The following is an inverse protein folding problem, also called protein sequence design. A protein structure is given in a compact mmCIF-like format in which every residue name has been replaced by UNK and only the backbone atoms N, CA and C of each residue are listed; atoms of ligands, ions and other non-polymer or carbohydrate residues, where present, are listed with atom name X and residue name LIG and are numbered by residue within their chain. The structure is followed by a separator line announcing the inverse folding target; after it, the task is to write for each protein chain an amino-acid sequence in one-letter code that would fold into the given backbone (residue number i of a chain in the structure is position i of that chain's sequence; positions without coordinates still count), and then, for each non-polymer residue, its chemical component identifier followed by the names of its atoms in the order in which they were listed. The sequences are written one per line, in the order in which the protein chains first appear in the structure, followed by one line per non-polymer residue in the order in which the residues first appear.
data_IF_667071564839
#
_entry.id   IF_667071564839
#
_cell.length_a   1.000
_cell.length_b   1.000
_cell.length_c   1.000
_cell.angle_alpha   90.00
_cell.angle_beta   90.00
_cell.angle_gamma   90.00
#
_symmetry.space_group_name_H-M   'P 1'
#
loop_
_entity.id
_entity.type
_entity.pdbx_description
1 polymer ?
#
# COMPACT_ATOMS: atom_id res chain seq x y z
N UNK A 1 -34.83 35.61 12.04
CA UNK A 1 -33.27 35.96 10.98
C UNK A 1 -32.39 35.48 12.23
N UNK A 2 -32.29 34.21 12.77
CA UNK A 2 -31.32 33.51 14.09
C UNK A 2 -31.13 31.98 13.42
N UNK A 3 -31.23 31.86 12.41
CA UNK A 3 -30.39 30.64 11.98
C UNK A 3 -29.51 30.20 11.55
N UNK A 4 -28.74 30.90 10.68
CA UNK A 4 -27.09 31.31 10.11
C UNK A 4 -26.03 31.43 10.76
N UNK A 5 -26.03 31.82 11.74
CA UNK A 5 -24.92 32.41 12.56
C UNK A 5 -24.19 30.94 13.39
N UNK A 6 -24.66 29.74 13.42
CA UNK A 6 -24.34 28.75 14.83
C UNK A 6 -23.88 27.86 13.57
N UNK A 7 -24.29 27.56 12.29
CA UNK A 7 -23.45 26.93 11.16
C UNK A 7 -21.87 27.39 11.02
N UNK A 8 -21.89 28.83 10.94
CA UNK A 8 -20.93 29.58 10.62
C UNK A 8 -19.49 29.23 11.64
N UNK A 9 -20.47 28.98 12.68
CA UNK A 9 -19.03 28.98 14.09
C UNK A 9 -18.50 27.44 14.35
N UNK A 10 -19.30 26.68 13.81
CA UNK A 10 -19.09 24.97 13.67
C UNK A 10 -17.74 24.33 12.25
N UNK A 11 -17.85 25.34 11.67
CA UNK A 11 -17.11 25.00 10.14
C UNK A 11 -16.12 25.74 10.37
N UNK A 12 -16.16 27.12 11.08
CA UNK A 12 -14.45 27.76 11.44
C UNK A 12 -14.30 26.67 12.81
N UNK A 13 -14.34 26.66 13.61
CA UNK A 13 -14.09 26.03 14.88
C UNK A 13 -13.43 24.51 13.80
N UNK A 14 -13.64 23.65 13.34
CA UNK A 14 -13.11 22.56 12.25
C UNK A 14 -11.66 22.72 11.79
N UNK A 15 -11.86 23.64 10.84
CA UNK A 15 -10.59 24.25 10.53
C UNK A 15 -9.40 24.93 11.48
N UNK A 16 -9.99 25.23 12.44
CA UNK A 16 -9.15 25.79 13.56
C UNK A 16 -8.46 24.60 14.31
N UNK A 17 -9.43 23.60 14.66
CA UNK A 17 -9.13 21.95 15.30
C UNK A 17 -7.76 21.56 14.59
N UNK A 18 -8.03 21.73 12.98
CA UNK A 18 -6.79 21.05 12.07
C UNK A 18 -5.37 21.70 12.06
N UNK A 19 -5.39 23.19 12.32
CA UNK A 19 -4.23 24.25 12.51
C UNK A 19 -3.96 24.46 13.26
N UNK A 20 -3.99 23.58 14.57
CA UNK A 20 -3.39 23.42 15.83
C UNK A 20 -2.14 22.41 16.07
N UNK A 21 -1.70 21.09 15.08
CA UNK A 21 -1.24 19.86 15.46
C UNK A 21 0.22 20.14 14.84
N UNK A 22 1.01 20.67 15.72
CA UNK A 22 2.74 20.99 15.55
C UNK A 22 3.27 19.58 15.21
N UNK A 23 3.74 19.53 13.98
CA UNK A 23 4.56 18.30 13.22
C UNK A 23 3.45 16.97 13.03
N UNK A 24 3.91 16.38 11.58
CA UNK A 24 3.14 14.90 11.50
C UNK A 24 4.24 14.20 11.22
N UNK A 25 4.12 12.46 11.54
CA UNK A 25 5.30 11.88 11.00
C UNK A 25 4.44 10.87 10.43
N UNK A 26 5.29 10.03 9.27
CA UNK A 26 4.55 9.27 8.56
C UNK A 26 5.07 7.91 8.27
N UNK A 27 4.95 6.79 7.61
CA UNK A 27 5.86 5.98 7.13
C UNK A 27 5.55 5.61 5.93
N UNK A 28 6.43 5.26 4.49
CA UNK A 28 5.94 5.26 3.14
C UNK A 28 7.27 3.95 3.33
N UNK A 29 6.96 3.18 1.67
CA UNK A 29 7.86 2.22 1.46
C UNK A 29 8.98 2.82 0.01
N UNK A 30 10.75 2.42 0.71
CA UNK A 30 11.22 3.16 -0.31
C UNK A 30 10.99 2.32 -1.56
N UNK A 31 11.54 2.92 -2.79
CA UNK A 31 11.37 2.30 -3.93
C UNK A 31 12.16 1.91 -4.37
N UNK A 32 13.75 2.25 -3.39
CA UNK A 32 15.34 1.83 -3.90
C UNK A 32 15.62 0.22 -3.68
N UNK A 33 15.58 -0.28 -4.66
CA UNK A 33 16.31 -1.40 -4.65
C UNK A 33 17.62 -1.54 -4.43
N UNK A 34 17.81 -2.56 -3.60
CA UNK A 34 19.57 -2.88 -3.21
C UNK A 34 19.96 -4.00 -3.08
N UNK A 35 20.95 -5.12 -3.54
CA UNK A 35 21.24 -5.98 -3.12
C UNK A 35 22.05 -6.28 -2.08
N UNK A 36 22.37 -7.33 -1.09
CA UNK A 36 22.70 -7.46 -0.30
C UNK A 36 24.08 -8.21 -0.89
N UNK A 37 25.49 -7.45 -0.37
CA UNK A 37 26.53 -8.08 -1.04
C UNK A 37 27.51 -9.70 -1.15
N UNK A 38 26.44 -9.97 -0.23
CA UNK A 38 27.56 -11.31 0.43
C UNK A 38 26.03 -12.26 0.10
N UNK A 39 24.79 -12.17 -0.30
CA UNK A 39 23.88 -12.66 -0.14
C UNK A 39 23.08 -13.25 -1.95
N UNK A 40 22.74 -14.48 -1.80
CA UNK A 40 21.80 -14.39 -2.76
C UNK A 40 20.55 -13.72 -2.75
N UNK A 41 20.23 -13.09 -1.61
CA UNK A 41 19.16 -12.61 -1.26
C UNK A 41 19.00 -11.17 -2.08
N UNK A 42 17.67 -10.54 -2.05
CA UNK A 42 17.31 -9.26 -2.44
C UNK A 42 17.05 -8.67 -1.63
N UNK A 43 17.21 -7.27 -0.97
CA UNK A 43 16.89 -6.50 0.06
C UNK A 43 14.92 -6.33 -0.29
N UNK A 44 14.46 -6.82 0.60
CA UNK A 44 12.81 -6.84 0.24
C UNK A 44 12.74 -5.01 1.01
N UNK A 45 11.50 -4.82 0.40
CA UNK A 45 11.19 -3.11 0.69
C UNK A 45 11.32 -2.54 2.02
N UNK A 46 11.90 -1.47 1.96
CA UNK A 46 12.30 -1.01 3.10
C UNK A 46 11.38 0.20 3.73
N UNK A 47 11.53 0.77 5.17
CA UNK A 47 10.57 1.68 5.55
C UNK A 47 11.57 3.02 5.10
N UNK A 48 10.95 4.00 4.60
CA UNK A 48 10.95 5.22 4.87
C UNK A 48 10.04 6.35 5.98
N UNK A 49 10.93 7.01 6.60
CA UNK A 49 10.71 7.56 7.60
C UNK A 49 10.38 8.71 7.24
N UNK A 50 9.06 9.63 7.55
CA UNK A 50 8.94 11.06 7.19
C UNK A 50 7.79 12.03 7.95
N UNK A 51 8.80 13.33 8.13
CA UNK A 51 7.96 13.79 9.34
C UNK A 51 7.88 15.17 8.45
N UNK A 52 7.00 16.62 8.52
CA UNK A 52 6.89 17.62 8.21
C UNK A 52 6.68 18.68 9.56
N UNK A 53 7.77 19.34 10.23
CA UNK A 53 7.53 20.06 11.45
C UNK A 53 7.23 21.58 11.64
N UNK A 54 6.06 21.56 10.94
CA UNK A 54 5.56 23.21 10.54
C UNK A 54 4.63 23.16 11.83
N UNK A 55 5.41 24.20 13.13
CA UNK A 55 4.73 24.39 14.24
C UNK A 55 4.53 25.90 14.04
N UNK A 56 3.85 26.67 15.22
CA UNK A 56 3.96 27.88 15.73
C UNK A 56 5.01 28.58 16.19
N UNK A 57 5.67 29.65 16.18
CA UNK A 57 6.79 29.66 16.32
C UNK A 57 6.64 29.90 18.13
N UNK A 58 5.19 29.81 18.62
CA UNK A 58 5.21 29.84 20.09
C UNK A 58 5.13 28.32 20.50
N UNK A 59 4.99 27.34 19.70
CA UNK A 59 5.33 25.73 19.86
C UNK A 59 6.55 25.02 20.27
N UNK A 60 6.59 24.25 20.94
CA UNK A 60 7.98 23.79 21.33
C UNK A 60 7.88 22.25 20.41
N UNK A 61 9.17 22.16 19.54
CA UNK A 61 9.53 21.33 18.50
C UNK A 61 9.40 19.69 18.84
N UNK A 62 8.79 18.64 18.47
CA UNK A 62 9.37 17.51 19.01
C UNK A 62 10.61 17.04 18.69
N UNK A 63 11.16 16.66 19.55
CA UNK A 63 12.43 16.52 19.37
C UNK A 63 13.33 14.88 19.38
N UNK A 64 12.09 13.84 19.08
CA UNK A 64 12.68 12.36 18.85
C UNK A 64 11.59 12.02 18.03
N UNK A 65 11.96 11.32 17.45
CA UNK A 65 11.35 10.46 16.16
C UNK A 65 11.50 8.85 17.07
N UNK A 66 10.38 7.98 16.78
CA UNK A 66 10.56 6.54 17.56
C UNK A 66 9.71 4.88 16.47
N UNK A 67 10.71 4.50 15.90
CA UNK A 67 9.87 3.67 14.91
C UNK A 67 9.64 2.35 15.80
N UNK A 68 8.15 1.55 15.54
CA UNK A 68 7.85 0.35 16.56
C UNK A 68 7.66 -0.93 15.35
N UNK A 69 7.49 -1.83 16.19
CA UNK A 69 6.98 -3.10 15.42
C UNK A 69 5.51 -3.25 15.77
N UNK A 70 5.02 -2.82 16.84
CA UNK A 70 3.44 -2.59 17.66
C UNK A 70 3.03 -1.48 17.59
N UNK A 71 1.84 -0.61 17.92
CA UNK A 71 1.41 0.41 18.54
C UNK A 71 2.07 0.73 20.09
N UNK A 72 2.97 1.44 20.15
CA UNK A 72 3.56 2.24 21.67
C UNK A 72 2.44 2.95 22.13
N UNK A 73 1.38 3.44 21.24
CA UNK A 73 0.02 3.93 22.69
C UNK A 73 -0.46 3.00 23.12
N UNK A 74 -1.05 1.53 22.82
CA UNK A 74 -1.59 0.44 23.57
C UNK A 74 -0.51 -0.24 24.43
N UNK A 75 1.00 -0.59 23.83
CA UNK A 75 1.74 -1.43 24.63
C UNK A 75 3.28 -0.76 24.85
N UNK A 76 3.26 0.19 26.23
CA UNK A 76 4.50 0.79 26.69
C UNK A 76 5.45 0.02 27.08
N UNK A 77 5.50 -1.15 26.59
CA UNK A 77 6.66 -1.72 27.09
C UNK A 77 7.50 -2.28 26.20
N UNK A 78 7.04 -2.15 24.12
CA UNK A 78 7.76 -2.13 23.00
C UNK A 78 8.76 -1.14 23.11
N UNK A 79 10.24 -1.87 22.62
CA UNK A 79 10.99 -0.99 22.73
C UNK A 79 11.03 -0.93 20.89
N UNK A 80 11.78 0.72 20.98
CA UNK A 80 11.98 1.20 19.36
C UNK A 80 12.98 0.46 18.70
N UNK A 81 12.41 0.27 17.34
CA UNK A 81 13.52 -0.65 16.74
C UNK A 81 14.48 0.45 15.79
N UNK A 82 14.11 2.00 15.73
CA UNK A 82 14.76 3.13 15.62
C UNK A 82 14.50 4.12 16.03
N UNK A 83 15.75 5.04 16.61
CA UNK A 83 15.65 6.49 17.00
C UNK A 83 15.94 7.75 16.50
N UNK A 84 15.75 8.43 15.94
CA UNK A 84 15.69 9.94 15.06
C UNK A 84 16.02 10.79 15.84
N UNK A 85 16.36 11.85 15.87
CA UNK A 85 16.10 13.48 15.90
C UNK A 85 16.47 14.26 14.84
N UNK A 86 14.60 14.61 14.57
CA UNK A 86 14.48 15.48 13.32
C UNK A 86 16.16 16.22 12.98
N UNK A 87 16.51 16.72 14.02
CA UNK A 87 17.76 18.12 13.93
C UNK A 87 18.52 17.90 12.83
N UNK A 88 19.18 16.17 13.07
CA UNK A 88 19.62 15.78 12.21
C UNK A 88 19.52 15.62 10.85
N UNK A 89 18.22 15.20 10.08
CA UNK A 89 17.93 15.33 9.33
C UNK A 89 16.85 16.14 8.63
N UNK A 90 17.59 17.28 7.98
CA UNK A 90 16.35 18.61 8.09
C UNK A 90 15.36 18.58 6.92
N UNK A 91 15.90 17.41 5.79
CA UNK A 91 14.83 17.28 4.64
C UNK A 91 13.73 16.69 5.12
N UNK A 92 13.30 16.06 6.40
CA UNK A 92 12.28 15.66 6.59
C UNK A 92 12.12 14.21 6.09
N UNK A 93 13.11 13.67 6.12
CA UNK A 93 12.84 12.40 5.67
C UNK A 93 14.07 11.57 5.89
N UNK A 94 14.08 9.71 6.79
CA UNK A 94 15.11 8.98 6.72
C UNK A 94 14.54 7.69 5.98
N UNK A 95 15.74 7.17 5.10
CA UNK A 95 15.89 5.80 4.41
C UNK A 95 16.26 4.85 5.59
N UNK A 96 15.77 4.07 6.09
CA UNK A 96 16.11 2.76 7.20
C UNK A 96 16.43 1.70 6.58
N UNK A 97 16.89 0.38 7.15
CA UNK A 97 17.02 -0.63 6.92
C UNK A 97 16.20 -1.67 7.96
N UNK A 98 15.33 -1.09 7.78
CA UNK A 98 14.09 -2.03 8.32
C UNK A 98 12.90 -2.58 7.15
N UNK A 99 13.13 -3.96 6.96
CA UNK A 99 12.42 -4.36 5.99
C UNK A 99 10.89 -4.28 6.36
N UNK A 100 10.20 -4.46 5.39
CA UNK A 100 8.32 -4.09 5.35
C UNK A 100 8.08 -5.50 5.54
N UNK A 101 8.86 -6.66 4.18
CA UNK A 101 8.32 -8.10 4.75
C UNK A 101 7.02 -8.22 3.61
N UNK A 102 6.42 -9.68 4.11
CA UNK A 102 4.94 -9.81 3.89
C UNK A 102 3.99 -9.49 4.77
N UNK A 103 3.91 -8.65 5.85
CA UNK A 103 3.01 -9.02 6.73
C UNK A 103 1.63 -9.22 6.55
N UNK A 104 1.25 -10.00 7.07
CA UNK A 104 -0.56 -10.62 7.48
C UNK A 104 -1.34 -9.35 6.65
N UNK A 105 -2.16 -9.40 6.19
CA UNK A 105 -3.47 -8.18 6.06
C UNK A 105 -4.00 -8.05 7.10
N UNK A 106 -4.08 -7.17 8.36
CA UNK A 106 -4.96 -7.01 9.57
C UNK A 106 -6.02 -6.57 8.62
N UNK A 107 -7.50 -6.44 9.74
CA UNK A 107 -8.60 -6.41 9.28
C UNK A 107 -9.65 -7.27 8.33
N UNK A 108 -9.06 -9.02 8.32
CA UNK A 108 -9.55 -9.91 8.13
C UNK A 108 -9.55 -10.03 6.44
N UNK A 109 -8.65 -9.04 5.99
CA UNK A 109 -7.62 -8.80 4.55
C UNK A 109 -6.71 -9.71 4.01
N UNK A 110 -6.53 -10.77 4.77
CA UNK A 110 -5.52 -11.90 4.40
C UNK A 110 -6.07 -13.18 4.13
N UNK A 111 -7.45 -13.17 4.32
CA UNK A 111 -8.16 -14.36 3.46
C UNK A 111 -8.84 -13.71 2.36
N UNK A 112 -9.52 -14.27 1.42
CA UNK A 112 -10.23 -13.72 0.34
C UNK A 112 -11.86 -13.66 0.23
N UNK A 113 -12.56 -14.36 1.43
CA UNK A 113 -13.38 -14.99 1.82
C UNK A 113 -14.38 -14.77 2.88
N UNK A 114 -13.49 -13.89 3.87
CA UNK A 114 -13.61 -13.47 5.00
C UNK A 114 -15.07 -12.99 5.55
N UNK A 115 -14.66 -12.49 6.55
CA UNK A 115 -15.61 -10.99 6.95
C UNK A 115 -14.24 -9.81 6.87
N UNK A 116 -14.58 -8.74 6.21
CA UNK A 116 -13.55 -7.95 6.21
C UNK A 116 -14.31 -6.53 6.78
N UNK A 117 -13.51 -5.98 7.68
CA UNK A 117 -13.76 -4.69 8.42
C UNK A 117 -13.28 -3.43 7.29
N UNK A 118 -14.27 -2.72 7.05
CA UNK A 118 -13.95 -1.48 5.73
C UNK A 118 -12.98 -0.53 6.68
N UNK A 119 -12.57 0.10 6.13
CA UNK A 119 -11.08 1.63 6.71
C UNK A 119 -10.02 0.91 6.47
N UNK A 120 -9.30 2.45 6.59
CA UNK A 120 -8.02 1.90 6.89
C UNK A 120 -7.26 0.91 7.83
N UNK A 121 -6.23 -0.07 7.78
CA UNK A 121 -5.65 -0.46 8.68
C UNK A 121 -4.28 -0.43 8.83
N UNK A 122 -3.95 -0.34 10.35
CA UNK A 122 -2.37 -0.43 10.49
C UNK A 122 -1.40 -1.64 10.15
N UNK A 123 -0.89 -2.00 9.52
CA UNK A 123 0.34 -3.08 9.43
C UNK A 123 1.10 -2.59 10.81
N UNK A 124 1.86 -3.94 10.85
CA UNK A 124 2.94 -3.65 12.15
C UNK A 124 3.98 -3.01 12.48
N UNK A 125 4.26 -1.39 11.63
CA UNK A 125 4.99 -1.04 11.35
C UNK A 125 4.22 0.77 12.02
N UNK A 126 4.81 0.92 12.91
CA UNK A 126 4.40 2.05 13.94
C UNK A 126 5.43 3.27 13.65
N UNK A 127 4.96 4.77 13.77
CA UNK A 127 6.17 5.62 13.80
C UNK A 127 5.09 6.77 15.04
N UNK A 128 6.28 7.17 15.68
CA UNK A 128 5.73 8.11 17.01
C UNK A 128 6.72 9.39 16.73
N UNK A 129 6.44 10.58 17.07
CA UNK A 129 6.51 12.13 17.57
C UNK A 129 6.64 11.77 18.81
N UNK A 130 7.75 12.27 19.45
CA UNK A 130 8.27 12.69 21.13
C UNK A 130 8.58 14.32 21.30
N UNK A 131 8.09 14.57 22.23
CA UNK A 131 8.38 15.56 22.86
C UNK A 131 8.67 15.80 24.61
N UNK A 132 10.43 15.92 24.90
CA UNK A 132 10.34 15.50 26.34
C UNK A 132 9.94 14.20 27.09
N UNK A 133 10.10 13.18 26.14
CA UNK A 133 10.13 11.68 26.48
C UNK A 133 8.40 11.33 26.46
N UNK A 134 7.54 12.31 26.43
CA UNK A 134 5.90 12.44 26.14
C UNK A 134 5.36 11.75 24.26
N UNK A 135 4.66 11.28 24.23
CA UNK A 135 4.68 10.61 23.50
C UNK A 135 3.51 12.13 22.25
N UNK A 136 3.75 12.69 21.73
CA UNK A 136 3.04 13.75 20.80
C UNK A 136 2.13 13.50 19.92
N UNK A 137 2.77 12.69 19.13
CA UNK A 137 1.70 11.87 17.37
C UNK A 137 2.13 10.31 17.36
N UNK A 138 1.26 9.22 17.10
CA UNK A 138 1.30 8.36 16.52
C UNK A 138 1.11 8.32 14.74
N UNK A 139 1.69 7.47 14.44
CA UNK A 139 0.93 6.70 12.92
C UNK A 139 1.46 5.61 12.31
N UNK A 140 0.79 5.11 11.60
CA UNK A 140 1.20 3.32 11.07
C UNK A 140 1.07 3.69 9.90
N UNK A 141 2.28 2.38 8.83
CA UNK A 141 1.73 2.23 7.34
C UNK A 141 0.41 1.02 7.45
N UNK A 142 0.24 1.78 6.54
CA UNK A 142 -1.75 1.05 6.66
C UNK A 142 -1.91 0.33 5.02
N UNK A 143 -2.69 -0.22 5.02
CA UNK A 143 -3.64 -0.97 4.27
C UNK A 143 -5.18 0.15 3.71
N UNK A 144 -5.55 0.49 2.55
CA UNK A 144 -6.68 0.99 1.99
C UNK A 144 -7.68 0.78 1.33
N UNK A 145 -8.58 -0.69 2.14
CA UNK A 145 -9.16 -1.33 1.09
C UNK A 145 -10.61 -1.14 0.77
N UNK A 146 -10.78 -0.16 1.36
CA UNK A 146 -12.37 0.62 0.61
C UNK A 146 -12.52 2.35 0.47
N UNK A 147 -11.03 2.52 0.31
CA UNK A 147 -11.06 4.04 0.21
C UNK A 147 -12.21 4.96 -0.55
N UNK A 148 -12.27 4.47 -1.77
CA UNK A 148 -13.09 4.99 -2.41
C UNK A 148 -14.36 5.35 -1.86
N UNK A 149 -15.34 3.93 -0.86
CA UNK A 149 -16.34 4.25 -0.21
C UNK A 149 -16.21 5.00 0.70
N UNK A 150 -14.93 4.93 1.50
CA UNK A 150 -15.03 5.10 3.00
C UNK A 150 -14.82 7.29 2.85
N UNK A 151 -14.63 7.38 1.53
CA UNK A 151 -14.84 8.93 1.04
C UNK A 151 -15.88 9.47 -0.12
N UNK A 152 -17.00 8.29 0.05
CA UNK A 152 -17.88 8.43 -0.94
C UNK A 152 -18.51 9.95 -1.00
N UNK A 153 -18.29 10.53 -0.25
CA UNK A 153 -18.98 11.81 0.10
C UNK A 153 -18.59 12.80 -0.40
N UNK A 154 -17.02 12.67 -0.67
CA UNK A 154 -16.70 13.71 -1.24
C UNK A 154 -15.82 13.13 -2.49
N UNK A 155 -15.82 11.91 -2.71
CA UNK A 155 -15.45 11.42 -4.02
C UNK A 155 -16.77 11.16 -5.21
N UNK A 156 -17.48 10.95 -4.54
CA UNK A 156 -18.71 10.15 -5.23
C UNK A 156 -19.40 10.50 -6.30
N UNK A 157 -19.25 12.09 -6.20
CA UNK A 157 -20.10 13.03 -7.29
C UNK A 157 -18.41 13.63 -8.37
N UNK A 158 -17.58 13.34 -8.12
CA UNK A 158 -16.59 13.57 -9.38
C UNK A 158 -16.33 12.46 -10.09
N UNK A 159 -16.26 12.86 -11.49
CA UNK A 159 -15.69 12.06 -12.88
C UNK A 159 -14.51 11.51 -12.39
N UNK A 160 -14.75 10.14 -12.43
CA UNK A 160 -13.57 9.39 -12.31
C UNK A 160 -12.29 10.07 -13.09
N UNK A 161 -12.04 10.47 -14.00
CA UNK A 161 -11.27 11.15 -15.17
C UNK A 161 -10.66 12.63 -14.18
N UNK A 162 -11.31 13.33 -12.91
CA UNK A 162 -10.76 14.41 -11.85
C UNK A 162 -10.28 13.50 -10.81
N UNK A 163 -10.26 12.43 -10.69
CA UNK A 163 -9.58 11.58 -9.62
C UNK A 163 -8.45 11.47 -9.85
N UNK A 164 -7.35 11.33 -8.57
CA UNK A 164 -5.90 11.00 -8.45
C UNK A 164 -6.10 9.44 -7.70
N UNK A 165 -6.50 8.46 -9.29
CA UNK A 165 -6.40 7.27 -8.83
C UNK A 165 -5.24 6.37 -8.84
N UNK A 166 -4.66 5.63 -7.91
CA UNK A 166 -3.54 4.73 -7.54
C UNK A 166 -3.28 3.59 -8.75
N UNK A 167 -2.59 3.27 -9.57
CA UNK A 167 -2.38 2.36 -10.53
C UNK A 167 -1.18 1.80 -10.09
N UNK A 168 -1.18 0.05 -10.87
CA UNK A 168 -0.27 -0.30 -10.99
C UNK A 168 0.62 -0.92 -12.57
N UNK A 169 1.76 -0.46 -12.85
CA UNK A 169 2.30 -0.81 -14.50
C UNK A 169 2.50 -2.27 -14.59
N UNK A 170 1.96 -3.30 -15.15
CA UNK A 170 1.78 -4.29 -15.75
C UNK A 170 1.63 -5.32 -14.28
N UNK A 171 0.08 -4.83 -13.82
CA UNK A 171 -0.32 -5.53 -12.37
C UNK A 171 0.06 -7.16 -12.17
N UNK A 172 -0.03 -7.42 -13.42
CA UNK A 172 0.04 -9.72 -12.99
C UNK A 172 1.75 -9.76 -13.06
N UNK A 173 2.42 -8.78 -13.03
CA UNK A 173 3.88 -8.73 -13.44
C UNK A 173 4.78 -9.25 -11.66
N UNK A 174 4.00 -9.84 -11.20
CA UNK A 174 4.30 -10.54 -10.05
C UNK A 174 5.27 -11.68 -9.50
N UNK A 175 6.27 -11.63 -8.38
CA UNK A 175 6.72 -13.17 -8.10
C UNK A 175 5.67 -14.12 -7.69
N UNK A 176 5.96 -15.11 -7.69
CA UNK A 176 5.24 -16.52 -7.14
C UNK A 176 6.53 -17.42 -6.61
N UNK A 177 6.73 -16.62 -5.05
CA UNK A 177 7.83 -16.91 -4.18
C UNK A 177 8.77 -15.93 -4.33
N UNK A 178 9.72 -16.52 -3.10
CA UNK A 178 11.05 -15.83 -2.88
C UNK A 178 11.98 -15.46 -3.25
N UNK A 179 12.23 -13.98 -4.09
CA UNK A 179 13.32 -13.59 -4.62
C UNK A 179 14.63 -13.84 -4.48
N UNK A 180 15.54 -14.35 -5.46
CA UNK A 180 16.81 -14.72 -5.52
C UNK A 180 17.60 -14.22 -6.70
N UNK A 181 18.58 -14.28 -6.44
CA UNK A 181 19.67 -13.61 -7.25
C UNK A 181 19.91 -14.10 -8.51
N UNK A 182 19.51 -15.64 -8.95
CA UNK A 182 19.75 -15.79 -10.13
C UNK A 182 18.66 -15.13 -10.96
N UNK A 183 17.00 -14.62 -9.83
CA UNK A 183 16.27 -14.07 -10.94
C UNK A 183 16.93 -12.49 -11.66
N UNK A 184 18.20 -12.38 -11.95
CA UNK A 184 18.48 -11.08 -12.50
C UNK A 184 17.65 -10.79 -13.89
N UNK A 185 17.01 -11.65 -14.44
CA UNK A 185 16.49 -11.45 -15.45
C UNK A 185 15.15 -11.42 -15.53
N UNK A 186 14.61 -11.61 -13.99
CA UNK A 186 13.04 -11.24 -13.35
C UNK A 186 13.26 -9.61 -12.98
N UNK A 187 14.32 -9.09 -12.99
CA UNK A 187 14.08 -7.82 -12.58
C UNK A 187 13.80 -6.32 -13.94
N UNK A 188 14.16 -7.29 -15.13
CA UNK A 188 13.20 -6.71 -16.22
C UNK A 188 12.05 -7.20 -16.43
N UNK A 189 11.59 -7.79 -16.08
CA UNK A 189 10.23 -8.50 -16.30
C UNK A 189 9.05 -8.74 -14.60
N UNK A 190 9.47 -8.33 -13.80
CA UNK A 190 8.85 -8.22 -12.79
C UNK A 190 8.36 -7.01 -12.52
N UNK A 191 7.13 -6.09 -12.21
CA UNK A 191 7.07 -4.95 -12.14
C UNK A 191 6.62 -4.85 -10.31
N UNK A 192 5.88 -5.94 -9.93
CA UNK A 192 5.25 -5.63 -9.24
C UNK A 192 5.62 -6.75 -7.58
N UNK A 193 6.21 -6.71 -6.63
CA UNK A 193 6.70 -7.17 -5.31
C UNK A 193 5.11 -8.01 -4.17
N UNK A 194 3.83 -7.55 -5.23
CA UNK A 194 2.53 -8.02 -4.76
C UNK A 194 1.54 -8.80 -5.56
N UNK A 195 0.93 -9.88 -5.44
CA UNK A 195 -0.09 -10.39 -6.33
C UNK A 195 -1.43 -8.91 -6.06
N UNK A 196 -2.06 -9.03 -6.95
CA UNK A 196 -3.23 -8.53 -7.30
C UNK A 196 -3.95 -8.03 -6.25
N UNK A 197 -4.78 -8.86 -5.60
CA UNK A 197 -5.40 -8.92 -4.08
C UNK A 197 -4.58 -8.10 -3.43
N UNK A 198 -3.17 -8.51 -3.01
CA UNK A 198 -2.74 -7.26 -1.93
C UNK A 198 -2.72 -6.44 -2.65
N UNK A 199 -2.67 -5.75 -3.79
CA UNK A 199 -2.52 -4.48 -4.18
C UNK A 199 -3.54 -3.80 -4.15
N UNK A 200 -4.97 -4.64 -4.60
CA UNK A 200 -5.90 -3.91 -3.99
C UNK A 200 -6.15 -3.67 -3.08
N UNK A 201 -6.51 -4.49 -1.99
CA UNK A 201 -6.14 -4.03 -0.58
C UNK A 201 -5.27 -3.22 -0.07
N UNK A 202 -4.11 -2.51 -0.78
CA UNK A 202 -3.34 -1.54 -0.28
C UNK A 202 -3.75 -0.26 -0.56
N UNK A 203 -4.63 -0.37 -1.61
CA UNK A 203 -5.39 1.10 -2.64
C UNK A 203 -5.23 0.90 -4.01
N UNK A 204 -4.69 0.21 -4.80
CA UNK A 204 -4.63 0.06 -5.78
C UNK A 204 -6.16 -0.07 -6.72
N UNK A 205 -6.05 1.13 -7.69
CA UNK A 205 -7.57 0.55 -8.29
C UNK A 205 -7.39 0.97 -9.79
N UNK A 206 -6.19 0.95 -10.25
CA UNK A 206 -6.16 0.89 -11.55
C UNK A 206 -5.13 -0.15 -11.78
N UNK A 207 -5.22 -0.88 -12.80
CA UNK A 207 -4.46 -2.13 -13.05
C UNK A 207 -4.18 -2.70 -14.61
N UNK A 208 -3.24 -2.72 -14.59
CA UNK A 208 -2.22 -2.31 -16.09
C UNK A 208 -1.76 -3.87 -16.36
N UNK A 209 -3.01 -4.49 -17.68
CA UNK A 209 -3.24 -6.08 -17.82
C UNK A 209 -2.37 -6.16 -19.36
N UNK A 210 -1.41 -6.54 -19.76
CA UNK A 210 -1.14 -7.02 -20.58
C UNK A 210 -1.31 -8.50 -21.00
N UNK A 211 -2.10 -9.31 -22.09
CA UNK A 211 -2.47 -10.09 -22.17
C UNK A 211 -2.15 -10.51 -23.78
N UNK A 212 -1.68 -12.07 -23.44
CA UNK A 212 -1.23 -12.69 -24.67
C UNK A 212 -1.96 -13.71 -24.88
N UNK A 213 -2.33 -14.53 -25.97
CA UNK A 213 -3.07 -15.89 -26.05
C UNK A 213 -2.31 -17.05 -26.69
N UNK A 214 -2.72 -17.75 -26.09
CA UNK A 214 -1.49 -18.85 -26.17
C UNK A 214 -2.51 -20.44 -26.74
N UNK A 215 -2.55 -20.75 -28.34
CA UNK A 215 -3.53 -21.45 -28.41
C UNK A 215 -3.04 -22.89 -28.52
N UNK A 216 -3.91 -24.26 -27.95
CA UNK A 216 -3.59 -25.41 -27.16
C UNK A 216 -2.73 -25.89 -29.11
N UNK A 217 -1.69 -26.37 -28.55
CA UNK A 217 -0.93 -27.17 -29.73
C UNK A 217 -1.72 -28.43 -30.05
N UNK A 218 -1.86 -28.97 -31.09
CA UNK A 218 -2.90 -29.56 -31.80
C UNK A 218 -1.92 -31.36 -31.63
N UNK A 219 -0.26 -31.30 -30.99
CA UNK A 219 0.63 -32.42 -30.81
C UNK A 219 0.51 -32.85 -29.29
N UNK A 220 0.38 -32.01 -28.57
CA UNK A 220 0.44 -32.27 -27.26
C UNK A 220 -0.01 -33.86 -26.65
N UNK A 221 0.89 -34.28 -26.42
CA UNK A 221 0.43 -35.92 -25.82
C UNK A 221 0.48 -35.96 -24.69
N UNK A 222 0.20 -34.90 -23.73
CA UNK A 222 0.18 -35.09 -22.45
C UNK A 222 -1.34 -35.33 -22.25
N UNK A 223 -1.47 -36.65 -21.60
CA UNK A 223 -2.97 -37.02 -20.90
C UNK A 223 -3.38 -35.57 -19.84
N UNK A 224 -3.96 -35.15 -19.88
CA UNK A 224 -4.41 -33.88 -18.70
C UNK A 224 -4.61 -32.71 -19.07
N UNK A 225 -4.66 -31.72 -19.88
CA UNK A 225 -4.93 -30.66 -20.53
C UNK A 225 -5.98 -30.90 -21.33
N UNK A 226 -6.98 -31.28 -20.91
CA UNK A 226 -8.03 -31.10 -21.82
C UNK A 226 -8.42 -29.75 -21.31
N UNK A 227 -8.68 -28.42 -22.11
CA UNK A 227 -10.07 -28.15 -22.80
C UNK A 227 -10.57 -27.32 -21.53
N UNK A 228 -9.45 -26.73 -20.81
CA UNK A 228 -10.10 -25.37 -19.79
C UNK A 228 -9.66 -23.85 -20.95
N UNK A 229 -10.37 -23.35 -21.81
CA UNK A 229 -10.26 -22.23 -22.88
C UNK A 229 -9.32 -21.00 -22.18
N UNK A 230 -10.08 -20.58 -20.89
CA UNK A 230 -9.89 -19.35 -19.47
C UNK A 230 -7.98 -20.05 -19.14
N UNK A 231 -7.85 -21.30 -19.48
CA UNK A 231 -5.92 -21.34 -19.17
C UNK A 231 -5.24 -20.86 -20.01
N UNK A 232 -5.75 -20.10 -21.59
CA UNK A 232 -4.84 -19.60 -22.72
C UNK A 232 -4.37 -18.67 -22.87
N UNK A 233 -5.04 -17.45 -21.48
CA UNK A 233 -5.14 -16.19 -21.66
C UNK A 233 -3.89 -15.77 -20.38
N UNK A 234 -2.82 -15.54 -20.98
CA UNK A 234 -1.88 -15.21 -19.74
C UNK A 234 -1.21 -13.43 -19.74
N UNK A 235 -0.99 -13.05 -18.71
CA UNK A 235 -0.66 -12.15 -18.57
C UNK A 235 1.08 -11.71 -18.70
N UNK A 236 1.43 -10.91 -19.65
CA UNK A 236 3.12 -11.10 -20.20
C UNK A 236 3.24 -10.03 -19.84
N UNK A 237 5.16 -10.18 -19.91
CA UNK A 237 6.03 -8.90 -19.71
C UNK A 237 6.63 -9.21 -20.92
N UNK A 238 6.38 -8.52 -22.09
CA UNK A 238 6.93 -8.70 -23.34
C UNK A 238 6.44 -9.99 -23.69
N UNK A 239 7.57 -10.68 -24.19
CA UNK A 239 6.90 -12.26 -24.70
C UNK A 239 7.28 -13.70 -23.76
N UNK A 240 7.07 -12.49 -22.66
CA UNK A 240 7.44 -13.47 -21.76
C UNK A 240 5.87 -14.17 -20.80
N UNK A 241 5.30 -15.09 -20.68
CA UNK A 241 4.33 -15.73 -19.78
C UNK A 241 4.78 -15.59 -18.43
N UNK A 242 3.73 -14.85 -17.45
CA UNK A 242 4.04 -14.48 -15.83
C UNK A 242 2.88 -15.15 -14.97
N UNK A 243 1.64 -14.58 -15.72
CA UNK A 243 0.34 -14.94 -14.44
C UNK A 243 -0.49 -15.57 -15.19
N UNK A 244 -1.54 -16.60 -15.31
CA UNK A 244 -2.44 -16.55 -15.94
C UNK A 244 -3.57 -15.19 -15.61
N UNK A 245 -4.34 -15.35 -16.67
CA UNK A 245 -5.16 -13.94 -16.55
C UNK A 245 -6.57 -14.33 -15.70
N UNK A 246 -6.76 -15.32 -15.38
CA UNK A 246 -7.37 -16.06 -14.72
C UNK A 246 -7.50 -15.71 -12.94
N UNK A 247 -5.99 -16.15 -12.81
CA UNK A 247 -6.01 -15.42 -11.68
C UNK A 247 -6.30 -14.17 -10.98
N UNK A 248 -6.14 -13.59 -11.96
CA UNK A 248 -6.03 -12.05 -11.89
C UNK A 248 -7.64 -11.64 -11.71
N UNK A 249 -8.12 -12.28 -12.63
CA UNK A 249 -9.68 -11.56 -12.47
C UNK A 249 -10.39 -12.19 -11.84
N UNK A 250 -9.92 -13.30 -10.68
CA UNK A 250 -10.16 -13.95 -9.75
C UNK A 250 -10.25 -13.09 -8.93
N UNK A 251 -8.93 -12.39 -8.51
CA UNK A 251 -8.69 -11.74 -7.37
C UNK A 251 -8.80 -10.49 -7.07
N UNK A 252 -9.92 -9.52 -8.53
CA UNK A 252 -10.48 -8.40 -8.59
C UNK A 252 -11.80 -8.86 -8.44
N UNK A 253 -12.45 -9.93 -8.86
CA UNK A 253 -13.87 -10.47 -8.13
C UNK A 253 -14.15 -10.78 -6.51
N UNK A 254 -13.29 -11.42 -6.53
CA UNK A 254 -13.09 -12.06 -4.98
C UNK A 254 -13.54 -10.23 -3.81
N UNK A 255 -12.03 -9.34 -4.80
CA UNK A 255 -11.96 -8.02 -3.88
C UNK A 255 -13.48 -7.42 -3.92
N UNK A 256 -14.02 -7.38 -5.05
CA UNK A 256 -15.12 -6.66 -5.85
C UNK A 256 -16.53 -7.39 -4.74
N UNK A 257 -16.44 -8.67 -4.27
CA UNK A 257 -17.85 -9.04 -3.44
C UNK A 257 -17.45 -8.90 -1.82
N UNK A 258 -16.39 -8.42 -1.84
CA UNK A 258 -16.28 -7.86 -0.17
C UNK A 258 -16.22 -6.82 -0.10
N UNK A 259 -15.64 -6.13 -0.84
CA UNK A 259 -15.33 -4.19 -0.51
C UNK A 259 -16.30 -3.46 -1.42
N UNK A 260 -17.54 -3.89 -0.96
CA UNK A 260 -18.54 -2.79 -1.54
C UNK A 260 -18.36 -1.66 -1.71
N UNK A 261 -18.48 -1.24 -2.72
CA UNK A 261 -18.77 0.31 -3.81
C UNK A 261 -17.34 0.28 -3.69
N UNK A 262 -16.47 -0.14 -4.03
CA UNK A 262 -14.92 0.07 -4.83
C UNK A 262 -15.26 -0.35 -6.42
N UNK A 263 -14.82 0.67 -6.68
CA UNK A 263 -14.28 0.49 -8.28
C UNK A 263 -12.97 0.02 -8.99
N UNK A 264 -12.70 -0.96 -9.48
CA UNK A 264 -11.44 -1.35 -10.16
C UNK A 264 -11.37 -1.35 -11.60
N UNK A 265 -10.67 -0.23 -12.32
CA UNK A 265 -10.20 -0.05 -13.62
C UNK A 265 -9.65 -1.43 -14.16
N UNK A 266 -9.64 -1.81 -15.14
CA UNK A 266 -8.90 -3.06 -15.65
C UNK A 266 -8.31 -2.15 -16.88
N UNK A 267 -7.79 -2.17 -17.26
CA UNK A 267 -6.67 -1.66 -18.36
C UNK A 267 -5.98 -3.01 -19.60
N UNK A 268 -6.83 -3.12 -20.16
CA UNK A 268 -6.29 -4.02 -21.09
C UNK A 268 -5.61 -3.94 -22.45
N UNK A 269 -4.57 -4.13 -22.33
CA UNK A 269 -3.23 -3.81 -23.57
C UNK A 269 -2.78 -5.14 -24.16
N UNK A 270 -1.65 -5.05 -25.09
CA UNK A 270 -1.04 -5.98 -26.01
C UNK A 270 0.37 -5.08 -25.60
#
# INVERSE_FOLDING_TARGET
MIKGTILLLLYASCDIALAAQCGKVWLTVSSLWRPIAASDKVVDAELEVNWELDCPTSTEYPDTIKVFTADPVHNKTIRPKLILSPLEHPRGYYRTNITVGRPPLPGGWDTRDGATLPGPHCLKHHVALYKDGDLFMSSCLRIWPTWMYDLRRQLGRLPIGSLMIPGTHNSGCYKHGDLTRRDVFQRYLLTQDRNVWTQLVHGIRYLDIRVGYYPSRPNATAPGEESNSINRFWVNHDVIRITPLSAIIKDVRNFLDVARGEVVIMDFHR
#
